data_IF_568622350299
#
_entry.id   IF_568622350299
#
_cell.length_a   1.000
_cell.length_b   1.000
_cell.length_c   1.000
_cell.angle_alpha   90.00
_cell.angle_beta   90.00
_cell.angle_gamma   90.00
#
_symmetry.space_group_name_H-M   'P 1'
#
loop_
_entity.id
_entity.type
_entity.pdbx_description
1 polymer ?
#
# COMPACT_ATOMS: atom_id res chain seq x y z
N UNK A 1 -10.14 1.56 18.06
CA UNK A 1 -10.24 0.19 17.79
C UNK A 1 -10.08 0.11 16.44
N UNK A 2 -10.47 1.30 15.58
CA UNK A 2 -11.13 1.15 14.42
C UNK A 2 -9.12 0.83 13.14
N UNK A 3 -8.13 0.64 13.88
CA UNK A 3 -7.30 0.81 12.82
C UNK A 3 -6.66 -0.55 12.21
N UNK A 4 -7.30 -1.45 12.40
CA UNK A 4 -7.74 -3.09 11.85
C UNK A 4 -8.70 -3.26 10.46
N UNK A 5 -9.65 -2.98 11.07
CA UNK A 5 -10.61 -3.25 9.63
C UNK A 5 -10.10 -2.96 8.89
N UNK A 6 -10.01 -1.52 8.70
CA UNK A 6 -9.56 -0.63 7.30
C UNK A 6 -8.25 -1.55 6.18
N UNK A 7 -7.54 -1.73 7.35
CA UNK A 7 -6.42 -2.60 6.66
C UNK A 7 -6.66 -4.01 5.79
N UNK A 8 -7.92 -4.60 6.58
CA UNK A 8 -8.23 -5.92 5.69
C UNK A 8 -9.40 -5.46 4.94
N UNK A 9 -10.04 -4.37 4.94
CA UNK A 9 -10.87 -4.13 3.68
C UNK A 9 -9.75 -3.83 2.47
N UNK A 10 -8.62 -3.25 2.92
CA UNK A 10 -7.87 -2.60 1.93
C UNK A 10 -6.94 -3.72 1.20
N UNK A 11 -6.82 -5.47 1.96
CA UNK A 11 -6.28 -6.22 0.97
C UNK A 11 -7.33 -6.80 0.41
N UNK A 12 -8.43 -7.18 1.27
CA UNK A 12 -9.53 -7.14 -0.31
C UNK A 12 -10.12 -6.09 -1.26
N UNK A 13 -9.15 -5.44 -1.23
CA UNK A 13 -9.25 -4.29 -2.70
C UNK A 13 -10.51 -3.14 -2.21
N UNK A 14 -11.01 -2.97 -1.32
CA UNK A 14 -12.59 -2.35 -0.62
C UNK A 14 -11.77 -1.25 0.65
N UNK A 15 -12.19 -0.25 0.04
CA UNK A 15 -11.69 1.28 0.40
C UNK A 15 -12.61 2.00 1.35
N UNK A 16 -12.48 3.05 2.04
CA UNK A 16 -13.07 3.80 2.76
C UNK A 16 -14.16 4.94 1.67
N UNK A 17 -15.25 4.98 1.54
CA UNK A 17 -15.58 6.36 0.74
C UNK A 17 -15.22 7.64 0.38
N UNK A 18 -14.34 8.23 1.34
CA UNK A 18 -13.83 9.10 1.42
C UNK A 18 -12.08 8.91 0.91
N UNK A 19 -11.71 7.69 0.26
CA UNK A 19 -10.41 7.44 0.22
C UNK A 19 -9.86 7.72 -0.94
N UNK A 20 -9.17 8.52 -1.40
CA UNK A 20 -8.91 9.09 -2.90
C UNK A 20 -7.47 7.91 -3.27
N UNK A 21 -8.08 7.67 -4.32
CA UNK A 21 -6.93 6.61 -5.31
C UNK A 21 -5.79 7.49 -5.80
N UNK A 22 -5.00 6.99 -5.34
CA UNK A 22 -3.65 7.42 -5.63
C UNK A 22 -2.74 6.61 -6.85
N UNK A 23 -2.00 7.28 -7.64
CA UNK A 23 -1.36 6.71 -9.05
C UNK A 23 -0.17 6.01 -8.80
N UNK A 24 0.35 4.91 -8.34
CA UNK A 24 1.60 4.21 -8.13
C UNK A 24 2.27 3.96 -9.69
N UNK A 25 3.59 4.59 -10.39
CA UNK A 25 4.56 4.13 -11.35
C UNK A 25 5.07 3.21 -10.88
N UNK A 26 6.14 2.30 -11.82
CA UNK A 26 6.66 1.24 -11.81
C UNK A 26 6.66 -0.43 -11.26
N UNK A 27 4.86 -0.25 -11.23
CA UNK A 27 4.82 -1.93 -10.62
C UNK A 27 3.29 -1.69 -10.31
N UNK A 28 3.06 -3.35 -9.72
CA UNK A 28 1.61 -3.64 -9.96
C UNK A 28 0.85 -3.18 -8.85
N UNK A 29 0.35 -1.93 -8.19
CA UNK A 29 0.31 -1.16 -6.36
C UNK A 29 -0.68 -0.57 -6.54
N UNK A 30 -1.68 -0.99 -6.23
CA UNK A 30 -3.02 0.00 -5.97
C UNK A 30 -2.39 1.39 -4.84
N UNK A 31 -3.25 2.47 -4.55
CA UNK A 31 -2.94 3.12 -3.45
C UNK A 31 -3.94 4.12 -3.46
N UNK A 32 -3.88 4.46 -2.23
CA UNK A 32 -5.26 5.16 -1.45
C UNK A 32 -4.77 6.16 -0.32
N UNK A 33 -4.98 7.18 -0.64
CA UNK A 33 -4.77 8.48 0.82
C UNK A 33 -6.64 8.21 1.43
N UNK A 34 -5.89 7.91 2.51
CA UNK A 34 -7.21 8.20 3.79
C UNK A 34 -6.81 8.47 5.09
N UNK A 35 -7.67 9.71 5.23
CA UNK A 35 -6.67 9.74 6.91
C UNK A 35 -5.66 10.36 6.76
N UNK A 36 -4.96 11.22 6.38
CA UNK A 36 -3.56 11.63 6.15
C UNK A 36 -2.29 10.25 6.24
N UNK A 37 -2.97 8.60 5.79
CA UNK A 37 -2.59 8.17 5.66
C UNK A 37 -2.37 7.61 4.32
N UNK A 38 -1.33 6.60 3.80
CA UNK A 38 -1.04 6.00 2.61
C UNK A 38 -1.21 4.79 3.06
N UNK A 39 -2.72 4.00 2.21
CA UNK A 39 -2.90 2.92 1.73
C UNK A 39 -2.54 1.97 1.04
N UNK A 40 -1.13 0.71 0.48
CA UNK A 40 -1.12 0.07 -0.64
C UNK A 40 -1.84 -1.34 -0.74
N UNK A 41 -2.37 -1.93 -1.60
CA UNK A 41 -2.26 -3.44 -2.10
C UNK A 41 -1.50 -4.11 -3.13
N UNK A 42 -0.82 -4.53 -2.71
CA UNK A 42 0.33 -5.41 -3.85
C UNK A 42 0.63 -6.49 -3.28
N UNK A 43 1.24 -6.77 -4.47
CA UNK A 43 1.67 -8.79 -3.96
C UNK A 43 3.55 -8.38 -4.38
N UNK A 44 3.89 -6.97 -4.55
CA UNK A 44 5.64 -6.89 -3.99
C UNK A 44 6.12 -6.48 -2.73
N UNK A 45 6.72 -7.33 -2.11
CA UNK A 45 7.24 -7.19 -0.67
C UNK A 45 8.08 -5.49 -0.24
N UNK A 46 7.16 -5.01 0.54
CA UNK A 46 7.96 -3.06 0.69
C UNK A 46 9.17 -3.59 1.14
N UNK A 47 10.00 -2.69 0.83
CA UNK A 47 11.71 -2.82 1.76
C UNK A 47 11.59 -1.68 2.09
N UNK A 48 11.02 -0.30 1.95
CA UNK A 48 11.45 0.77 1.94
C UNK A 48 9.89 2.07 1.55
N UNK A 49 9.54 3.15 2.17
CA UNK A 49 10.06 3.32 3.64
C UNK A 49 9.65 2.54 4.49
N UNK A 50 9.62 2.56 6.08
CA UNK A 50 8.70 1.92 7.07
C UNK A 50 7.40 2.29 7.27
N UNK A 51 6.38 1.34 7.40
CA UNK A 51 5.22 1.21 7.49
C UNK A 51 4.62 1.24 8.79
N UNK A 52 3.37 1.44 9.05
CA UNK A 52 3.34 1.69 10.46
C UNK A 52 2.25 0.11 10.53
N UNK A 53 1.33 -0.63 10.09
CA UNK A 53 0.66 -1.77 9.75
C UNK A 53 0.67 -2.46 8.59
N UNK A 54 0.80 -3.97 8.72
CA UNK A 54 0.72 -4.61 7.12
C UNK A 54 0.29 -5.85 7.83
N UNK A 55 -0.46 -5.83 6.47
CA UNK A 55 -1.66 -7.59 6.50
C UNK A 55 -1.49 -8.13 5.17
N UNK A 56 -1.29 -9.90 5.26
CA UNK A 56 -1.21 -10.09 4.04
C UNK A 56 -1.89 -11.96 4.14
N UNK A 57 -2.67 -12.30 3.05
CA UNK A 57 -3.13 -12.92 2.33
C UNK A 57 -2.75 -14.67 2.26
N UNK A 58 -3.20 -15.67 2.11
CA UNK A 58 -2.58 -16.80 1.35
C UNK A 58 -1.79 -16.36 0.19
N UNK A 59 -2.60 -16.06 -0.94
CA UNK A 59 -2.28 -15.94 -2.14
C UNK A 59 -1.06 -14.88 -2.48
N UNK A 60 -0.28 -14.22 -1.36
CA UNK A 60 0.87 -13.02 -1.48
C UNK A 60 0.21 -11.72 -1.79
N UNK A 61 -0.77 -11.79 -1.59
CA UNK A 61 -0.91 -10.02 -1.43
C UNK A 61 -1.18 -9.52 -0.20
N UNK A 62 -0.70 -8.40 0.20
CA UNK A 62 -0.22 -7.35 0.77
C UNK A 62 -0.87 -6.29 1.09
N UNK A 63 -1.54 -5.66 2.34
CA UNK A 63 -1.69 -4.90 2.42
C UNK A 63 -0.87 -3.90 3.88
N UNK A 64 -0.66 -2.39 3.24
CA UNK A 64 0.32 -1.69 3.91
C UNK A 64 -0.56 -0.26 4.75
N UNK A 65 0.19 0.00 5.86
CA UNK A 65 -0.72 1.54 6.33
C UNK A 65 0.89 1.84 6.71
N UNK A 66 1.09 3.72 5.88
CA UNK A 66 2.00 3.90 6.32
C UNK A 66 2.27 5.72 6.28
N UNK A 67 3.08 6.69 6.73
CA UNK A 67 2.86 7.81 6.41
C UNK A 67 2.97 8.41 5.01
N UNK A 68 2.77 9.35 4.82
CA UNK A 68 2.78 9.93 3.39
C UNK A 68 4.53 10.03 2.82
N UNK A 69 4.24 9.34 1.71
CA UNK A 69 5.86 9.25 0.83
C UNK A 69 5.29 9.14 -0.53
N UNK A 70 6.51 9.67 -1.18
CA UNK A 70 6.22 9.74 -2.88
C UNK A 70 7.01 8.43 -2.93
N UNK A 71 8.19 7.70 -2.64
CA UNK A 71 8.53 7.01 -3.30
C UNK A 71 8.40 5.80 -2.49
N UNK A 72 9.34 4.64 -3.02
CA UNK A 72 9.06 3.31 -2.41
C UNK A 72 9.58 2.37 -3.23
N UNK A 73 10.44 1.53 -2.19
CA UNK A 73 11.24 0.19 -2.67
C UNK A 73 10.58 -0.69 -2.31
N UNK A 74 10.38 -1.35 -3.69
CA UNK A 74 9.28 -2.88 -3.47
C UNK A 74 10.32 -3.79 -3.87
N UNK A 75 10.16 -5.36 -3.84
CA UNK A 75 11.09 -6.31 -3.86
C UNK A 75 10.28 -8.04 -4.88
N UNK A 76 10.62 -8.00 -5.72
CA UNK A 76 10.18 -9.28 -6.37
C UNK A 76 11.15 -9.59 -7.12
N UNK A 77 10.98 -11.22 -7.40
CA UNK A 77 11.45 -11.74 -8.56
C UNK A 77 13.07 -11.92 -8.29
N UNK A 78 13.39 -11.73 -7.09
CA UNK A 78 14.82 -11.74 -6.93
C UNK A 78 15.64 -10.00 -6.89
N UNK A 79 14.53 -9.31 -7.60
CA UNK A 79 15.51 -7.28 -7.66
C UNK A 79 14.23 -6.50 -7.05
N UNK A 80 14.83 -5.13 -6.86
CA UNK A 80 14.44 -4.23 -6.00
C UNK A 80 13.57 -3.86 -7.41
N UNK A 81 12.48 -2.70 -6.86
CA UNK A 81 11.48 -2.21 -7.93
C UNK A 81 11.48 -0.76 -7.30
N UNK A 82 11.55 0.04 -8.37
CA UNK A 82 11.47 1.56 -7.15
C UNK A 82 9.99 1.83 -7.85
N UNK A 83 9.53 2.92 -6.75
CA UNK A 83 7.75 2.92 -7.20
C UNK A 83 7.55 4.35 -6.69
N UNK A 84 6.44 4.90 -7.61
CA UNK A 84 6.17 6.29 -7.29
C UNK A 84 5.01 6.43 -7.28
N UNK A 85 4.64 7.64 -6.23
CA UNK A 85 3.04 7.58 -5.83
C UNK A 85 2.95 8.89 -6.03
N UNK A 86 2.11 9.28 -7.21
CA UNK A 86 1.50 10.57 -7.56
C UNK A 86 0.35 10.98 -6.92
N UNK A 87 -0.33 12.20 -7.10
CA UNK A 87 -1.41 12.81 -6.28
C UNK A 87 -1.69 12.84 -5.06
N UNK A 88 -0.26 13.33 -4.03
CA UNK A 88 -0.55 13.08 -2.84
C UNK A 88 -0.06 14.89 -2.25
#
# INVERSE_FOLDING_TARGET
MAQHVTLLNVLEGVVPRRAVALTVRGGPVQAWLFDHRVYLRTRLTLISPAWTATVSSPDGTRAYEMPRTRHLLGFADGRSVRLEIEGL
#
